data_IF_308218444139
#
_entry.id   IF_308218444139
#
_cell.length_a   1.000
_cell.length_b   1.000
_cell.length_c   1.000
_cell.angle_alpha   90.00
_cell.angle_beta   90.00
_cell.angle_gamma   90.00
#
_symmetry.space_group_name_H-M   'P 1'
#
loop_
_entity.id
_entity.type
_entity.pdbx_description
1 polymer ?
#
# COMPACT_ATOMS: atom_id res chain seq x y z
N UNK A 1 7.48 31.97 -8.89
CA UNK A 1 7.31 30.52 -10.08
C UNK A 1 7.00 29.18 -8.76
N UNK A 2 5.75 28.63 -8.72
CA UNK A 2 5.61 27.58 -7.82
C UNK A 2 7.33 26.36 -7.68
N UNK A 3 7.23 25.31 -6.69
CA UNK A 3 8.01 25.53 -6.44
C UNK A 3 7.56 23.57 -6.67
N UNK A 4 8.28 22.43 -7.48
CA UNK A 4 8.04 21.00 -7.61
C UNK A 4 7.52 20.53 -6.80
N UNK A 5 7.21 20.87 -5.25
CA UNK A 5 6.41 20.61 -4.25
C UNK A 5 5.04 20.88 -4.42
N UNK A 6 5.28 22.16 -4.72
CA UNK A 6 3.52 23.16 -4.79
C UNK A 6 2.88 22.38 -6.09
N UNK A 7 3.41 22.53 -7.21
CA UNK A 7 2.99 21.34 -8.21
C UNK A 7 2.34 20.10 -8.05
N UNK A 8 3.37 19.23 -7.58
CA UNK A 8 2.87 18.01 -7.05
C UNK A 8 1.41 17.86 -6.12
N UNK A 9 1.45 18.78 -5.07
CA UNK A 9 0.45 19.25 -3.92
C UNK A 9 -0.85 19.57 -4.93
N UNK A 10 -0.73 20.26 -5.55
CA UNK A 10 -1.83 20.94 -6.50
C UNK A 10 -2.46 19.29 -7.74
N UNK A 11 -1.21 18.97 -7.91
CA UNK A 11 -1.62 17.39 -8.82
C UNK A 11 -2.25 16.62 -7.73
N UNK A 12 -2.08 16.35 -6.57
CA UNK A 12 -2.65 15.55 -5.64
C UNK A 12 -3.96 15.94 -5.22
N UNK A 13 -4.43 17.17 -5.14
CA UNK A 13 -5.60 17.95 -4.63
C UNK A 13 -6.41 18.33 -5.77
N UNK A 14 -6.06 18.15 -7.14
CA UNK A 14 -7.09 18.65 -8.12
C UNK A 14 -7.80 17.00 -8.48
N UNK A 15 -9.15 17.34 -8.58
CA UNK A 15 -9.89 16.24 -9.59
C UNK A 15 -9.50 14.78 -10.28
N UNK A 16 -9.29 13.56 -9.90
CA UNK A 16 -9.06 12.07 -11.17
C UNK A 16 -9.65 12.69 -12.44
N UNK A 17 -8.84 13.17 -13.56
CA UNK A 17 -9.27 12.94 -14.77
C UNK A 17 -9.59 11.68 -15.21
N UNK A 18 -10.55 11.92 -16.78
CA UNK A 18 -10.92 10.62 -17.42
C UNK A 18 -9.69 10.03 -17.71
N UNK A 19 -8.44 10.08 -18.03
CA UNK A 19 -7.41 9.73 -18.49
C UNK A 19 -6.53 9.09 -17.19
N UNK A 20 -6.70 9.22 -15.92
CA UNK A 20 -6.04 8.77 -15.00
C UNK A 20 -6.86 7.74 -14.59
N UNK A 21 -8.69 7.89 -14.64
CA UNK A 21 -9.44 6.56 -14.39
C UNK A 21 -9.19 5.61 -15.61
N UNK A 22 -8.75 5.95 -17.17
CA UNK A 22 -8.91 4.94 -18.24
C UNK A 22 -7.44 4.49 -18.25
N UNK A 23 -6.45 4.91 -17.54
CA UNK A 23 -5.17 4.04 -17.09
C UNK A 23 -4.95 3.44 -16.05
N UNK A 24 -5.90 3.84 -15.07
CA UNK A 24 -6.03 3.06 -13.65
C UNK A 24 -6.90 1.80 -13.83
N UNK A 25 -7.50 1.98 -14.60
CA UNK A 25 -8.32 0.79 -15.26
C UNK A 25 -7.75 -0.44 -16.20
N UNK A 26 -6.83 0.11 -16.54
CA UNK A 26 -5.62 -0.29 -17.80
C UNK A 26 -4.62 -1.41 -16.61
N UNK A 27 -4.32 -0.70 -16.05
CA UNK A 27 -3.14 -1.06 -14.95
C UNK A 27 -3.70 -2.29 -14.02
N UNK A 28 -5.17 -2.91 -13.59
CA UNK A 28 -5.81 -3.74 -13.15
C UNK A 28 -5.11 -4.99 -13.84
N UNK A 29 -4.97 -6.22 -13.07
CA UNK A 29 -4.38 -7.18 -13.19
C UNK A 29 -5.91 -8.13 -13.48
N UNK A 30 -5.99 -8.83 -14.67
CA UNK A 30 -6.69 -9.79 -15.31
C UNK A 30 -6.51 -11.35 -14.41
N UNK A 31 -7.66 -12.13 -14.38
CA UNK A 31 -7.43 -13.35 -14.11
C UNK A 31 -7.46 -13.13 -12.11
N UNK A 32 -7.54 -11.71 -11.65
CA UNK A 32 -7.95 -11.94 -10.39
C UNK A 32 -9.51 -11.89 -9.61
N UNK A 33 -9.09 -12.85 -8.82
CA UNK A 33 -10.65 -12.80 -7.66
C UNK A 33 -11.41 -11.61 -7.96
N UNK A 34 -12.89 -11.13 -7.86
CA UNK A 34 -13.46 -10.03 -7.97
C UNK A 34 -13.65 -9.94 -6.05
N UNK A 35 -14.54 -8.93 -6.32
CA UNK A 35 -14.85 -8.57 -4.69
C UNK A 35 -16.26 -8.95 -4.47
N UNK A 36 -17.55 -8.60 -3.72
CA UNK A 36 -18.51 -8.87 -3.86
C UNK A 36 -19.39 -8.68 -4.48
N UNK A 37 -19.44 -7.91 -5.04
CA UNK A 37 -20.04 -7.64 -6.79
C UNK A 37 -20.02 -9.00 -7.60
N UNK A 38 -18.56 -9.58 -7.84
CA UNK A 38 -18.60 -10.40 -8.13
C UNK A 38 -18.16 -9.94 -10.36
N UNK A 39 -17.86 -8.70 -9.96
CA UNK A 39 -17.28 -8.00 -11.24
C UNK A 39 -16.11 -8.19 -11.54
N UNK A 40 -15.70 -9.05 -12.28
CA UNK A 40 -14.00 -9.25 -12.59
C UNK A 40 -13.46 -7.76 -13.31
N UNK A 41 -12.10 -7.26 -13.40
CA UNK A 41 -11.42 -6.88 -14.12
C UNK A 41 -11.74 -6.77 -15.59
N UNK A 42 -11.73 -7.81 -16.48
CA UNK A 42 -12.10 -7.86 -17.40
C UNK A 42 -13.30 -7.35 -18.16
N UNK A 43 -14.41 -7.74 -16.99
CA UNK A 43 -15.84 -6.77 -17.76
C UNK A 43 -15.95 -5.07 -17.74
N UNK A 44 -14.36 -4.52 -16.91
CA UNK A 44 -14.28 -3.28 -17.02
C UNK A 44 -13.60 -2.40 -18.19
N UNK A 45 -12.94 -3.47 -18.18
CA UNK A 45 -12.14 -3.32 -19.17
C UNK A 45 -12.81 -3.83 -20.72
N UNK A 46 -13.03 -4.53 -20.87
CA UNK A 46 -14.05 -4.95 -21.93
C UNK A 46 -15.25 -3.37 -22.38
N UNK A 47 -15.43 -3.32 -21.50
CA UNK A 47 -16.87 -1.83 -21.25
C UNK A 47 -15.98 -0.40 -22.29
N UNK A 48 -14.53 -0.34 -22.20
CA UNK A 48 -14.14 0.66 -22.82
C UNK A 48 -13.97 2.09 -22.12
N UNK A 49 -14.67 3.26 -23.29
CA UNK A 49 -14.58 4.03 -22.82
C UNK A 49 -15.50 4.87 -21.85
N UNK A 50 -17.33 3.83 -22.33
CA UNK A 50 -18.41 4.24 -21.23
C UNK A 50 -18.19 3.60 -20.08
N UNK A 51 -17.64 2.33 -19.75
CA UNK A 51 -17.31 2.38 -18.32
C UNK A 51 -16.42 3.09 -17.23
N UNK A 52 -15.17 3.92 -18.48
CA UNK A 52 -14.44 4.54 -18.05
C UNK A 52 -15.46 6.19 -17.36
N UNK A 53 -15.57 6.76 -18.28
CA UNK A 53 -16.78 7.73 -17.77
C UNK A 53 -17.47 7.16 -16.81
N UNK A 54 -18.18 6.35 -16.75
CA UNK A 54 -19.11 6.28 -15.69
C UNK A 54 -18.66 6.13 -14.57
N UNK A 55 -17.11 5.69 -14.22
CA UNK A 55 -16.24 5.20 -13.27
C UNK A 55 -15.42 6.87 -13.01
N UNK A 56 -15.30 7.44 -13.83
CA UNK A 56 -14.70 9.00 -13.41
C UNK A 56 -15.94 9.36 -12.71
N UNK A 57 -16.91 9.94 -13.73
CA UNK A 57 -18.10 10.78 -12.63
C UNK A 57 -18.11 9.83 -11.05
N UNK A 58 -18.58 9.21 -11.21
CA UNK A 58 -18.18 7.99 -9.61
C UNK A 58 -17.42 8.34 -8.78
N UNK A 59 -15.92 8.93 -9.59
CA UNK A 59 -14.71 9.14 -8.80
C UNK A 59 -15.16 10.71 -8.46
N UNK A 60 -15.01 11.50 -9.29
CA UNK A 60 -15.72 13.06 -9.17
C UNK A 60 -16.22 12.94 -7.85
N UNK A 61 -17.70 12.31 -8.00
CA UNK A 61 -18.23 12.90 -7.26
C UNK A 61 -17.63 12.28 -5.85
N UNK A 62 -17.27 10.95 -5.70
CA UNK A 62 -16.52 10.75 -3.78
C UNK A 62 -15.79 11.86 -3.92
N UNK A 63 -14.56 12.23 -5.18
CA UNK A 63 -13.37 13.40 -4.90
C UNK A 63 -14.51 14.75 -3.99
N UNK A 64 -14.91 15.23 -4.94
CA UNK A 64 -15.42 16.55 -4.56
C UNK A 64 -16.51 16.57 -3.47
N UNK A 65 -17.29 15.45 -3.11
CA UNK A 65 -17.98 15.33 -2.09
C UNK A 65 -17.57 14.64 -0.65
N UNK A 66 -16.86 13.94 -0.56
CA UNK A 66 -15.98 13.02 0.33
C UNK A 66 -16.68 12.13 0.79
N UNK A 67 -17.68 11.87 -0.04
CA UNK A 67 -18.24 10.74 0.59
C UNK A 67 -18.12 9.27 0.09
N UNK A 68 -17.74 8.44 0.56
CA UNK A 68 -17.03 6.82 -0.47
C UNK A 68 -18.57 6.22 -0.57
N UNK A 69 -18.21 5.63 -1.97
CA UNK A 69 -19.02 4.59 -2.16
C UNK A 69 -19.09 3.32 -1.46
N UNK A 70 -20.21 2.98 -0.74
CA UNK A 70 -20.34 1.90 0.30
C UNK A 70 -19.61 0.76 0.13
N UNK A 71 -19.77 0.31 -1.09
CA UNK A 71 -19.40 -1.12 -1.76
C UNK A 71 -17.99 -1.24 -1.38
N UNK A 72 -17.17 -0.05 -1.77
CA UNK A 72 -15.93 0.35 -2.45
C UNK A 72 -14.86 -0.12 -1.07
N UNK A 73 -15.42 -0.07 0.25
CA UNK A 73 -15.38 -0.35 1.65
C UNK A 73 -15.28 -1.09 2.34
N UNK A 74 -16.16 -2.13 1.64
CA UNK A 74 -16.54 -3.71 2.04
C UNK A 74 -15.80 -4.83 1.44
N UNK A 75 -15.21 -5.65 2.17
CA UNK A 75 -14.44 -7.01 1.83
C UNK A 75 -15.11 -8.22 1.83
N UNK A 76 -14.36 -8.93 1.05
CA UNK A 76 -14.62 -10.72 1.09
C UNK A 76 -13.88 -11.07 1.70
N UNK A 77 -12.93 -11.35 2.90
CA UNK A 77 -11.88 -12.69 3.10
C UNK A 77 -11.83 -13.79 2.98
N UNK A 78 -10.99 -14.17 1.84
CA UNK A 78 -10.55 -15.51 1.56
C UNK A 78 -9.53 -15.85 2.79
N UNK A 79 -9.68 -17.35 2.36
CA UNK A 79 -8.50 -17.36 3.41
C UNK A 79 -7.24 -18.52 2.68
N UNK A 80 -6.16 -18.15 2.43
CA UNK A 80 -5.15 -18.63 2.23
C UNK A 80 -4.34 -19.64 2.92
N UNK A 81 -3.77 -20.69 2.60
CA UNK A 81 -3.46 -22.04 3.79
C UNK A 81 -1.42 -21.22 3.19
N UNK A 82 -1.06 -21.18 4.45
CA UNK A 82 0.58 -20.41 4.20
C UNK A 82 1.36 -21.57 3.47
N UNK A 83 0.96 -22.60 3.18
CA UNK A 83 1.72 -24.04 2.88
C UNK A 83 2.29 -24.66 3.97
N UNK A 84 2.75 -24.36 5.35
CA UNK A 84 3.13 -24.40 6.40
C UNK A 84 2.73 -24.54 7.43
N UNK A 85 2.40 -25.18 8.26
CA UNK A 85 1.46 -25.19 9.69
C UNK A 85 0.41 -26.72 9.79
N UNK A 86 -0.01 -26.18 10.45
CA UNK A 86 -1.64 -26.98 10.68
C UNK A 86 -2.47 -26.42 9.84
N UNK A 87 -2.82 -27.15 8.92
CA UNK A 87 -4.44 -26.64 8.84
C UNK A 87 -5.63 -26.51 9.20
N UNK A 88 -5.50 -26.80 10.63
CA UNK A 88 -6.39 -26.80 11.94
C UNK A 88 -6.21 -25.19 12.51
N UNK A 89 -4.87 -25.06 12.29
CA UNK A 89 -4.74 -23.56 13.04
C UNK A 89 -5.29 -22.19 12.23
N UNK A 90 -6.04 -21.35 12.66
CA UNK A 90 -6.24 -20.09 11.85
C UNK A 90 -5.43 -19.23 11.16
N UNK A 91 -4.33 -19.06 12.50
CA UNK A 91 -2.99 -18.55 12.38
C UNK A 91 -2.18 -18.87 11.30
N UNK A 92 -2.54 -20.32 11.10
CA UNK A 92 -1.44 -20.58 9.82
C UNK A 92 -2.53 -20.39 8.25
N UNK A 93 -3.03 -19.83 8.33
CA UNK A 93 -3.60 -18.92 7.07
C UNK A 93 -3.36 -17.41 7.10
N UNK A 94 -3.75 -16.97 5.63
CA UNK A 94 -3.43 -15.20 5.40
C UNK A 94 -4.84 -15.17 4.89
N UNK A 95 -5.68 -14.33 5.61
CA UNK A 95 -6.42 -13.42 5.33
C UNK A 95 -6.18 -12.63 3.72
N UNK A 96 -7.16 -12.78 2.71
CA UNK A 96 -6.69 -11.95 1.56
C UNK A 96 -8.15 -11.16 1.69
N UNK A 97 -8.47 -9.67 1.76
CA UNK A 97 -9.35 -9.05 1.59
C UNK A 97 -9.45 -8.61 -0.47
N UNK A 98 -10.46 -9.35 -0.90
CA UNK A 98 -11.00 -8.89 -1.69
C UNK A 98 -12.23 -7.80 -1.98
N UNK A 99 -11.53 -7.09 -2.56
CA UNK A 99 -12.37 -5.24 -2.88
C UNK A 99 -12.85 -5.74 -3.96
N UNK A 100 -14.10 -4.91 -4.34
CA UNK A 100 -14.63 -4.88 -6.12
C UNK A 100 -13.35 -3.68 -6.65
N UNK A 101 -13.81 -4.04 -7.65
CA UNK A 101 -12.84 -3.41 -8.77
C UNK A 101 -12.78 -2.17 -9.26
N UNK A 102 -13.87 -1.34 -8.96
CA UNK A 102 -14.36 0.01 -8.85
C UNK A 102 -13.50 0.39 -7.51
N UNK A 103 -13.67 0.10 -6.44
CA UNK A 103 -12.41 0.82 -5.25
C UNK A 103 -11.26 0.31 -5.69
N UNK A 104 -10.68 -0.75 -6.30
CA UNK A 104 -9.34 -0.87 -6.79
C UNK A 104 -8.52 -0.10 -7.91
N UNK A 105 -9.52 0.19 -8.35
CA UNK A 105 -9.31 1.63 -9.46
C UNK A 105 -9.30 2.63 -8.75
N UNK A 106 -10.00 3.04 -8.00
CA UNK A 106 -10.29 4.49 -6.97
C UNK A 106 -8.45 4.12 -6.03
N UNK A 107 -8.41 3.42 -5.38
CA UNK A 107 -7.27 2.88 -5.10
C UNK A 107 -6.19 3.08 -5.84
N UNK A 108 -5.86 2.47 -7.19
CA UNK A 108 -4.75 2.88 -8.17
C UNK A 108 -4.91 4.07 -8.38
N UNK A 109 -5.53 5.16 -8.55
CA UNK A 109 -5.53 6.29 -8.87
C UNK A 109 -4.44 6.97 -7.93
N UNK A 110 -5.29 6.40 -6.70
CA UNK A 110 -4.91 7.53 -5.32
C UNK A 110 -3.09 7.18 -5.58
N UNK A 111 -2.73 5.52 -5.49
CA UNK A 111 -1.26 5.11 -5.84
C UNK A 111 -0.74 5.71 -6.57
N UNK A 112 -0.94 6.41 -7.91
CA UNK A 112 -0.45 6.63 -8.82
C UNK A 112 0.19 7.91 -8.93
N UNK A 113 -0.50 8.58 -8.22
CA UNK A 113 -0.39 9.99 -7.51
C UNK A 113 0.33 10.30 -6.39
N UNK A 114 0.39 8.94 -5.32
CA UNK A 114 1.46 8.80 -4.59
C UNK A 114 2.65 8.49 -4.82
N UNK A 115 3.24 8.33 -6.21
CA UNK A 115 4.29 7.22 -6.28
C UNK A 115 5.47 8.19 -6.30
N UNK A 116 5.80 9.05 -7.03
CA UNK A 116 6.90 9.93 -6.87
C UNK A 116 7.15 10.37 -5.25
N UNK A 117 6.42 11.25 -4.63
CA UNK A 117 6.62 11.88 -3.38
C UNK A 117 7.29 10.42 -2.44
N UNK A 118 6.79 8.96 -2.66
CA UNK A 118 7.10 7.92 -2.13
C UNK A 118 8.99 7.74 -2.72
N UNK A 119 8.79 7.61 -4.07
CA UNK A 119 10.38 6.96 -4.79
C UNK A 119 11.67 8.11 -4.42
N UNK A 120 11.18 9.29 -3.91
CA UNK A 120 11.96 10.77 -3.19
C UNK A 120 12.20 10.40 -1.92
N UNK A 121 11.23 10.20 -1.34
CA UNK A 121 11.14 10.25 0.49
C UNK A 121 11.76 9.02 1.39
N UNK A 122 11.52 8.21 0.59
CA UNK A 122 11.53 6.29 1.41
C UNK A 122 13.55 6.50 1.34
N UNK A 123 13.47 5.76 2.74
CA UNK A 123 15.22 5.56 2.83
C UNK A 123 15.44 4.65 1.68
N UNK A 124 16.66 4.23 1.30
CA UNK A 124 17.39 3.85 0.24
C UNK A 124 17.22 2.01 0.79
N UNK A 125 17.53 2.07 2.24
CA UNK A 125 17.81 0.67 3.07
C UNK A 125 15.76 0.16 2.34
N UNK A 126 15.22 0.76 2.35
CA UNK A 126 13.52 0.50 2.76
C UNK A 126 13.46 -0.56 1.33
N UNK A 127 13.87 -2.06 0.68
CA UNK A 127 13.71 -2.03 -0.36
C UNK A 127 11.76 -3.03 -1.02
N UNK A 128 11.00 -3.33 0.45
CA UNK A 128 9.74 -3.78 -0.03
C UNK A 128 8.63 -2.87 -0.99
N UNK A 129 8.24 -3.36 -2.30
CA UNK A 129 7.41 -2.76 -2.97
C UNK A 129 7.81 -1.71 -3.64
N UNK A 130 8.54 -1.80 -3.84
CA UNK A 130 9.55 -0.74 -4.74
C UNK A 130 9.84 -0.76 -6.08
N UNK A 131 9.84 0.19 -6.95
CA UNK A 131 10.16 -0.29 -7.98
C UNK A 131 12.19 -0.45 -8.01
N UNK A 132 12.65 -1.09 -9.24
CA UNK A 132 13.94 -1.37 -9.13
C UNK A 132 14.31 -2.22 -7.54
N UNK A 133 14.12 -2.30 -6.92
CA UNK A 133 14.69 -2.78 -5.92
C UNK A 133 13.96 -4.53 -5.72
N UNK A 134 15.26 -4.91 -4.95
CA UNK A 134 14.64 -6.34 -4.97
C UNK A 134 15.47 -7.12 -3.71
N UNK A 135 14.92 -8.58 -3.24
CA UNK A 135 15.54 -9.18 -1.77
C UNK A 135 17.56 -9.66 -2.38
N UNK A 136 17.30 -9.67 -3.65
CA UNK A 136 18.55 -9.59 -3.63
C UNK A 136 19.46 -8.93 -3.54
N UNK A 137 19.45 -7.71 -3.72
CA UNK A 137 20.11 -6.48 -3.45
C UNK A 137 20.52 -6.12 -1.79
N UNK A 138 19.23 -6.32 -1.25
CA UNK A 138 19.17 -6.69 0.37
C UNK A 138 20.27 -7.56 0.45
N UNK A 139 20.39 -8.77 0.15
CA UNK A 139 21.53 -10.04 0.32
C UNK A 139 22.70 -9.22 0.02
N UNK A 140 22.94 -9.05 -1.09
CA UNK A 140 24.24 -8.55 -1.87
C UNK A 140 24.78 -7.46 -0.71
N UNK A 141 23.74 -6.58 -0.52
CA UNK A 141 24.44 -5.34 0.61
C UNK A 141 24.69 -6.01 2.24
N UNK A 142 24.21 -7.12 2.28
CA UNK A 142 24.15 -8.02 3.60
C UNK A 142 25.90 -9.17 3.63
N UNK A 143 25.46 -9.58 2.47
CA UNK A 143 27.14 -10.13 2.35
C UNK A 143 28.24 -8.73 2.47
N UNK A 144 28.53 -7.78 1.52
CA UNK A 144 29.40 -7.23 1.79
C UNK A 144 29.58 -6.52 2.73
N UNK A 145 28.51 -6.47 3.67
CA UNK A 145 28.53 -5.72 5.10
C UNK A 145 29.45 -7.00 6.22
N UNK A 146 29.24 -8.11 5.28
CA UNK A 146 29.75 -9.15 6.34
C UNK A 146 31.18 -9.47 6.09
N UNK A 147 31.44 -9.48 4.64
CA UNK A 147 32.67 -9.41 4.17
C UNK A 147 33.66 -8.42 4.38
N UNK A 148 33.67 -7.10 4.53
CA UNK A 148 34.38 -5.88 5.21
C UNK A 148 34.39 -6.42 6.32
N UNK A 149 33.20 -6.63 7.54
CA UNK A 149 34.16 -7.14 8.77
C UNK A 149 34.90 -7.91 8.95
N UNK A 150 34.68 -8.72 8.44
CA UNK A 150 35.47 -9.81 8.08
C UNK A 150 37.43 -9.35 7.78
N UNK A 151 37.12 -8.69 6.88
CA UNK A 151 38.64 -7.93 6.33
C UNK A 151 39.16 -7.05 7.17
N UNK A 152 38.29 -6.26 8.00
CA UNK A 152 38.92 -5.68 9.26
C UNK A 152 38.92 -6.03 10.53
N UNK A 153 38.56 -7.39 10.48
CA UNK A 153 38.64 -8.33 11.59
C UNK A 153 37.60 -7.49 13.00
N UNK A 154 36.55 -6.96 12.42
CA UNK A 154 35.89 -6.09 13.13
C UNK A 154 34.39 -6.94 13.48
N UNK A 155 33.88 -7.32 15.02
CA UNK A 155 33.07 -8.10 15.30
C UNK A 155 31.83 -7.44 14.50
N UNK A 156 30.89 -8.22 14.22
CA UNK A 156 29.52 -7.85 13.32
C UNK A 156 28.47 -8.23 14.29
N UNK A 157 27.61 -7.67 14.79
CA UNK A 157 25.99 -8.48 15.00
C UNK A 157 25.30 -8.21 14.26
N UNK A 158 24.02 -8.94 13.89
CA UNK A 158 23.16 -8.89 13.51
C UNK A 158 21.80 -9.17 14.30
N UNK A 159 20.50 -8.37 13.95
CA UNK A 159 19.38 -8.32 14.58
C UNK A 159 17.94 -8.19 13.51
N UNK A 160 17.56 -9.53 13.89
CA UNK A 160 16.86 -9.72 12.42
C UNK A 160 15.09 -9.77 13.26
N UNK A 161 14.23 -8.77 12.85
CA UNK A 161 13.21 -8.40 13.44
C UNK A 161 12.04 -8.70 12.74
N UNK A 162 11.54 -9.04 13.12
CA UNK A 162 9.86 -9.84 12.39
C UNK A 162 8.72 -9.36 13.45
N UNK A 163 7.42 -8.19 12.17
CA UNK A 163 6.70 -8.18 12.91
C UNK A 163 5.18 -8.80 12.82
N UNK A 164 4.66 -9.46 13.80
CA UNK A 164 3.32 -9.75 13.89
C UNK A 164 2.40 -9.61 13.76
N UNK A 165 1.64 -10.13 12.24
CA UNK A 165 0.13 -9.30 11.70
C UNK A 165 0.55 -7.84 11.38
N UNK A 166 2.04 -7.44 10.81
CA UNK A 166 2.04 -5.95 10.57
C UNK A 166 1.09 -5.04 9.85
N UNK A 167 0.24 -6.33 9.04
CA UNK A 167 -0.77 -4.84 7.94
C UNK A 167 -1.44 -4.67 9.06
N UNK A 168 -2.33 -6.06 9.65
CA UNK A 168 -3.64 -5.58 10.72
C UNK A 168 -3.39 -5.17 12.39
N UNK A 169 -2.17 -4.74 12.50
CA UNK A 169 -1.83 -3.60 13.59
C UNK A 169 -1.34 -2.44 13.75
N UNK A 170 -1.59 -1.85 12.12
CA UNK A 170 -1.26 -0.51 11.97
C UNK A 170 -2.55 0.43 12.94
N UNK A 171 -1.96 1.33 13.09
CA UNK A 171 -2.87 1.94 14.13
C UNK A 171 -3.50 3.28 12.87
N UNK A 172 -4.56 3.51 12.31
CA UNK A 172 -5.27 4.51 11.08
C UNK A 172 -4.72 5.66 11.44
N UNK A 173 -5.15 6.37 12.64
CA UNK A 173 -5.07 7.34 13.32
C UNK A 173 -3.93 8.16 13.25
N UNK A 174 -2.47 7.38 13.84
CA UNK A 174 -1.04 7.65 13.89
C UNK A 174 -0.90 7.43 11.83
N UNK A 175 -1.35 6.67 11.43
CA UNK A 175 -0.78 6.66 9.78
C UNK A 175 -1.52 7.87 8.97
N UNK A 176 -2.75 8.28 9.58
CA UNK A 176 -3.00 9.71 8.76
C UNK A 176 -2.21 10.85 9.12
N UNK A 177 -1.67 10.45 10.73
CA UNK A 177 -0.71 11.78 11.02
C UNK A 177 0.52 11.49 10.22
N UNK A 178 1.09 10.24 10.28
CA UNK A 178 2.32 9.67 9.37
C UNK A 178 2.49 10.14 7.74
N UNK A 179 1.20 10.39 7.13
CA UNK A 179 0.65 10.52 5.54
C UNK A 179 1.56 11.96 5.73
N UNK A 180 0.55 12.50 6.13
CA UNK A 180 0.71 14.82 5.90
C UNK A 180 1.65 14.66 6.82
N UNK A 181 2.86 14.17 7.84
CA UNK A 181 4.27 14.23 8.03
C UNK A 181 5.31 13.94 6.93
N UNK A 182 4.64 13.07 6.06
CA UNK A 182 5.55 12.53 5.26
C UNK A 182 5.12 13.60 3.72
N UNK A 183 4.57 14.37 3.61
CA UNK A 183 4.11 15.70 2.63
C UNK A 183 3.26 15.29 1.62
N UNK A 184 2.03 13.79 2.22
CA UNK A 184 0.85 13.85 1.52
C UNK A 184 -0.55 15.27 1.45
N UNK A 185 -0.84 15.36 0.01
CA UNK A 185 -1.91 16.38 0.36
C UNK A 185 -2.98 15.99 1.20
N UNK A 186 -3.78 17.08 1.82
CA UNK A 186 -4.86 16.91 2.66
C UNK A 186 -6.04 15.79 2.06
N UNK A 187 -5.91 16.40 0.49
CA UNK A 187 -7.22 15.75 0.02
C UNK A 187 -7.03 14.12 -0.03
N UNK A 188 -5.42 14.15 -0.55
CA UNK A 188 -5.45 12.67 -1.02
C UNK A 188 -5.06 11.79 0.69
N UNK A 189 -4.95 12.56 1.55
CA UNK A 189 -4.82 11.58 2.93
C UNK A 189 -6.71 11.38 3.60
N UNK A 190 -7.25 12.55 3.20
CA UNK A 190 -9.07 12.39 3.03
C UNK A 190 -9.27 11.58 2.15
N UNK A 191 -8.91 10.77 0.69
CA UNK A 191 -9.13 9.96 0.52
C UNK A 191 -9.05 8.54 0.74
N UNK A 192 -7.37 8.43 1.18
CA UNK A 192 -7.05 7.17 2.05
C UNK A 192 -8.14 6.73 3.44
N UNK A 193 -8.46 8.39 4.26
CA UNK A 193 -9.00 7.97 5.31
C UNK A 193 -10.36 7.38 4.60
N UNK A 194 -11.43 7.94 3.92
CA UNK A 194 -12.83 7.63 3.51
C UNK A 194 -12.50 6.13 2.94
N UNK A 195 -11.51 5.41 2.36
CA UNK A 195 -11.23 3.91 2.27
C UNK A 195 -11.32 3.17 3.53
N UNK A 196 -10.94 3.66 4.43
CA UNK A 196 -10.78 3.23 5.36
C UNK A 196 -11.58 3.35 6.84
N UNK A 197 -12.91 4.10 6.47
CA UNK A 197 -13.86 4.50 7.12
C UNK A 197 -14.83 3.43 7.04
N UNK A 198 -15.73 2.99 8.08
CA UNK A 198 -16.81 2.34 8.13
C UNK A 198 -16.41 1.01 7.61
N UNK A 199 -15.74 0.52 7.88
CA UNK A 199 -14.98 -0.60 6.87
C UNK A 199 -15.65 -1.95 7.43
N UNK A 200 -16.27 -2.68 6.35
CA UNK A 200 -16.74 -3.99 6.67
C UNK A 200 -16.14 -4.90 6.27
N UNK A 201 -16.10 -6.52 6.49
CA UNK A 201 -15.70 -7.39 5.92
C UNK A 201 -16.66 -8.61 6.22
N UNK A 202 -16.63 -9.23 5.40
CA UNK A 202 -17.24 -11.00 5.45
C UNK A 202 -16.29 -12.05 5.25
N UNK A 203 -16.17 -12.86 5.68
CA UNK A 203 -15.51 -14.39 5.60
C UNK A 203 -16.21 -15.20 4.62
N UNK A 204 -15.02 -15.15 3.57
CA UNK A 204 -15.97 -16.34 2.37
C UNK A 204 -15.25 -18.00 2.47
N UNK A 205 -16.33 -19.32 3.11
CA UNK A 205 -15.65 -19.86 3.00
C UNK A 205 -16.56 -21.41 2.06
N UNK A 206 -15.37 -21.24 1.03
CA UNK A 206 -16.48 -21.87 -0.59
C UNK A 206 -17.60 -21.19 -0.88
N UNK A 207 -18.94 -21.65 -0.65
CA UNK A 207 -19.85 -21.07 -1.24
C UNK A 207 -20.53 -20.38 -0.25
N UNK A 208 -20.11 -20.14 0.84
CA UNK A 208 -20.97 -19.56 1.81
C UNK A 208 -19.88 -18.53 2.66
N UNK A 209 -20.97 -17.46 2.90
CA UNK A 209 -20.21 -16.16 3.62
C UNK A 209 -20.79 -15.99 4.88
N UNK A 210 -20.48 -15.32 5.84
CA UNK A 210 -20.35 -15.16 7.15
C UNK A 210 -21.07 -13.85 6.98
N UNK A 211 -21.55 -13.36 8.59
CA UNK A 211 -22.15 -12.29 8.84
C UNK A 211 -21.07 -11.34 8.98
N UNK A 212 -21.28 -9.74 8.11
CA UNK A 212 -20.52 -8.53 8.49
C UNK A 212 -20.30 -8.34 9.99
N UNK A 213 -18.80 -8.00 9.65
CA UNK A 213 -18.29 -7.76 10.75
C UNK A 213 -17.39 -6.21 10.37
N UNK A 214 -17.40 -5.76 11.79
CA UNK A 214 -16.39 -4.47 11.54
C UNK A 214 -15.16 -4.41 11.17
N UNK A 215 -13.98 -3.68 10.40
CA UNK A 215 -12.71 -4.00 10.48
C UNK A 215 -11.98 -2.45 10.87
N UNK A 216 -11.90 -2.27 12.45
CA UNK A 216 -11.46 -1.01 12.80
C UNK A 216 -10.07 -0.44 13.20
N UNK A 217 -8.83 -1.74 12.74
CA UNK A 217 -7.08 -1.59 12.50
C UNK A 217 -6.60 -1.79 11.33
N UNK A 218 -5.77 -1.56 10.95
CA UNK A 218 -4.86 -1.92 9.66
C UNK A 218 -4.88 -1.86 8.73
N UNK A 219 -4.38 -2.08 7.57
CA UNK A 219 -4.67 -1.86 6.17
C UNK A 219 -4.70 -3.20 5.43
N UNK A 220 -5.61 -2.97 4.89
CA UNK A 220 -6.39 -4.40 4.58
C UNK A 220 -5.67 -5.32 3.24
N UNK A 221 -4.88 -6.62 3.65
CA UNK A 221 -4.19 -7.00 3.05
C UNK A 221 -4.82 -8.00 1.70
N UNK A 222 -4.11 -6.77 0.50
CA UNK A 222 -4.62 -7.92 -0.85
C UNK A 222 -5.05 -5.95 -1.35
N UNK A 223 -5.36 -5.03 -0.69
CA UNK A 223 -5.58 -3.67 -1.53
C UNK A 223 -4.22 -3.70 -1.77
N UNK A 224 -4.02 -2.54 -3.59
CA UNK A 224 -3.29 -2.61 -3.52
C UNK A 224 -2.32 -0.86 -2.67
N UNK A 225 -3.05 0.03 -1.88
CA UNK A 225 -2.37 0.64 -1.50
C UNK A 225 -1.51 0.32 -0.44
N UNK A 226 -1.87 -0.77 0.65
CA UNK A 226 -2.29 -1.83 1.52
C UNK A 226 0.04 -1.06 2.04
N UNK A 227 0.73 -1.66 0.78
CA UNK A 227 2.11 -2.18 0.98
C UNK A 227 2.90 -0.71 0.95
N UNK A 228 2.10 0.38 0.38
CA UNK A 228 2.91 1.72 0.31
C UNK A 228 2.38 2.74 1.44
N UNK A 229 1.56 2.45 2.02
CA UNK A 229 0.95 3.21 3.66
C UNK A 229 1.89 2.59 4.48
N UNK A 230 1.97 0.66 4.34
CA UNK A 230 3.08 0.43 5.22
C UNK A 230 3.85 0.57 5.09
N UNK A 231 5.05 0.68 4.24
CA UNK A 231 6.23 1.68 3.87
C UNK A 231 6.33 2.85 4.32
N UNK A 232 5.21 3.69 4.07
CA UNK A 232 5.37 4.91 4.44
C UNK A 232 5.14 4.61 6.20
N UNK A 233 4.39 4.00 6.90
CA UNK A 233 4.71 4.03 8.53
C UNK A 233 5.73 3.32 8.80
N UNK A 234 6.41 2.48 7.93
CA UNK A 234 7.51 1.86 8.90
C UNK A 234 9.14 2.66 9.13
N UNK A 235 8.93 3.21 7.73
CA UNK A 235 9.82 4.43 7.33
C UNK A 235 9.68 5.93 8.66
N UNK A 236 8.64 6.10 8.64
CA UNK A 236 8.39 7.09 9.34
C UNK A 236 8.92 6.81 10.55
N UNK A 237 8.64 5.53 11.46
CA UNK A 237 8.94 4.92 12.79
C UNK A 237 10.34 4.76 12.63
N UNK A 238 10.76 4.37 12.01
CA UNK A 238 12.58 4.08 11.16
C UNK A 238 13.21 5.69 11.39
N UNK A 239 13.21 5.95 10.91
CA UNK A 239 13.83 7.70 10.75
C UNK A 239 13.68 8.49 12.29
N UNK A 240 12.77 8.00 13.12
CA UNK A 240 12.41 8.66 14.51
C UNK A 240 12.98 7.61 15.01
N UNK A 241 13.54 6.58 15.04
CA UNK A 241 14.17 5.05 16.24
C UNK A 241 15.11 6.09 15.84
N UNK A 242 15.97 6.14 15.00
CA UNK A 242 17.59 6.20 13.90
C UNK A 242 17.54 7.66 14.80
N UNK A 243 16.99 8.47 14.46
CA UNK A 243 17.39 9.81 15.26
C UNK A 243 17.33 9.72 16.36
N UNK A 244 17.14 8.61 17.47
CA UNK A 244 17.02 8.72 19.00
C UNK A 244 18.45 8.03 19.43
N UNK A 245 18.04 7.00 18.45
CA UNK A 245 19.25 6.30 18.86
C UNK A 245 20.78 7.15 18.10
N UNK A 246 21.63 7.28 19.38
CA UNK A 246 23.05 8.43 19.08
C UNK A 246 23.44 6.88 17.97
N UNK A 247 23.01 6.81 16.83
CA UNK A 247 23.38 5.32 16.19
C UNK A 247 24.80 4.86 16.09
N UNK A 248 25.83 3.82 17.16
CA UNK A 248 26.69 3.51 16.54
C UNK A 248 26.10 2.40 15.66
N UNK A 249 27.05 2.13 14.41
CA UNK A 249 27.08 1.33 13.35
C UNK A 249 27.63 1.01 12.42
N UNK A 250 27.06 0.00 11.69
CA UNK A 250 27.79 0.47 9.70
C UNK A 250 26.86 1.28 9.26
N UNK A 251 27.65 2.70 8.58
CA UNK A 251 27.61 3.50 7.67
C UNK A 251 27.03 2.62 6.40
N UNK A 252 25.94 2.98 5.40
CA UNK A 252 25.71 2.32 4.18
C UNK A 252 26.25 3.66 3.34
N UNK A 253 26.74 4.01 2.78
CA UNK A 253 27.08 5.07 1.53
C UNK A 253 27.09 4.59 0.13
N UNK A 254 25.66 5.37 -0.78
CA UNK A 254 25.26 4.43 -2.25
C UNK A 254 25.70 5.48 -2.85
N UNK A 255 26.45 5.52 -4.16
CA UNK A 255 26.72 6.66 -4.91
C UNK A 255 25.58 6.27 -5.90
N UNK A 256 24.41 7.17 -6.01
CA UNK A 256 23.34 6.91 -7.22
C UNK A 256 24.55 7.68 -8.48
N UNK A 257 24.75 6.64 -9.18
CA UNK A 257 25.47 7.02 -10.86
C UNK A 257 24.02 7.97 -11.34
N UNK A 258 24.59 8.78 -12.43
CA UNK A 258 23.43 9.63 -13.65
C UNK A 258 23.42 8.74 -14.07
N UNK A 259 22.64 7.57 -14.52
CA UNK A 259 22.63 7.04 -15.37
C UNK A 259 21.83 7.59 -16.79
#
# INVERSE_FOLDING_TARGET
>A
SPTVDDEELSRQDAVPTLDEVVKAIGQIKNKKAPGKDDVPAELLKAGGHYIAEWLHESIRDVWEQEVMVKEWTEAIIIRLYKNKGDKRICDDYRGISLLDVAGKIFARIILNRIQALRDRKLMEEQAGFRSRRSTMDQIFILKMVMERSREFNQPLHMCFIDLKKAYDSVNRKTLWRVCRAYGLSQKIVRMVQLLYEDTSAQIRIDYDVSESFAMNTGVRQGCILSPILFNVYIDYIMKKVIQQANVQGVTLSYRLGDF
#
